data_IF_526417100447
#
_entry.id   IF_526417100447
#
_cell.length_a   1.000
_cell.length_b   1.000
_cell.length_c   1.000
_cell.angle_alpha   90.00
_cell.angle_beta   90.00
_cell.angle_gamma   90.00
#
_symmetry.space_group_name_H-M   'P 1'
#
loop_
_entity.id
_entity.type
_entity.pdbx_description
1 polymer ?
#
# COMPACT_ATOMS: atom_id res chain seq x y z
N UNK A 1 54.91 64.41 2.47
CA UNK A 1 54.33 63.41 1.76
C UNK A 1 53.54 62.46 2.28
N UNK A 2 52.44 61.77 2.17
CA UNK A 2 52.40 60.14 2.17
C UNK A 2 52.47 59.53 3.49
N UNK A 3 51.43 59.11 4.47
CA UNK A 3 50.10 58.25 3.98
C UNK A 3 49.30 57.94 5.66
N UNK A 4 48.19 58.09 5.83
CA UNK A 4 46.96 56.75 5.36
C UNK A 4 47.67 55.48 6.25
N UNK A 5 46.64 54.80 6.85
CA UNK A 5 45.48 54.66 7.52
C UNK A 5 45.40 54.76 9.02
N UNK A 6 44.52 54.36 9.72
CA UNK A 6 42.42 54.41 9.39
C UNK A 6 42.15 52.64 10.14
N UNK A 7 41.83 52.69 11.27
CA UNK A 7 41.70 51.48 12.16
C UNK A 7 39.63 51.60 11.81
N UNK A 8 38.95 51.04 11.04
CA UNK A 8 37.69 50.56 11.35
C UNK A 8 37.37 49.23 12.58
N UNK A 9 36.65 49.24 13.38
CA UNK A 9 36.09 48.51 14.07
C UNK A 9 34.65 47.75 13.51
N UNK A 10 34.98 46.74 12.67
CA UNK A 10 33.74 45.64 11.95
C UNK A 10 32.43 45.17 13.19
N UNK A 11 31.55 45.91 12.79
CA UNK A 11 30.71 45.14 13.23
C UNK A 11 29.72 43.94 12.33
N UNK A 12 30.10 42.78 13.43
CA UNK A 12 29.68 41.97 12.66
C UNK A 12 28.11 41.70 13.22
N UNK A 13 27.03 41.86 12.16
CA UNK A 13 26.20 41.83 12.55
C UNK A 13 25.53 40.23 11.67
N UNK A 14 25.15 39.99 13.25
CA UNK A 14 25.21 38.19 13.25
C UNK A 14 23.18 38.10 12.74
N UNK A 15 23.44 37.70 11.13
CA UNK A 15 22.04 37.68 10.73
C UNK A 15 21.45 36.08 11.39
N UNK A 16 20.80 36.34 12.16
CA UNK A 16 20.30 35.36 12.85
C UNK A 16 18.75 34.30 12.08
N UNK A 17 19.25 33.55 10.69
CA UNK A 17 17.96 32.77 10.59
C UNK A 17 17.52 31.96 11.39
N UNK A 18 15.80 32.88 11.48
CA UNK A 18 14.83 31.73 12.09
C UNK A 18 14.59 30.91 11.45
N UNK A 19 14.60 29.63 11.60
CA UNK A 19 13.96 28.76 11.01
C UNK A 19 12.41 29.00 11.24
N UNK A 20 11.50 29.36 10.60
CA UNK A 20 10.44 29.64 10.87
C UNK A 20 9.66 28.11 10.55
N UNK A 21 9.33 26.95 11.62
CA UNK A 21 9.22 25.91 11.36
C UNK A 21 7.57 25.95 10.58
N UNK A 22 7.10 26.04 9.23
CA UNK A 22 5.95 26.36 8.95
C UNK A 22 5.05 25.13 9.02
N UNK A 23 4.76 24.95 9.90
CA UNK A 23 3.67 24.21 10.37
C UNK A 23 2.31 24.13 9.42
N UNK A 24 2.87 22.81 8.28
CA UNK A 24 2.02 22.51 7.44
C UNK A 24 0.66 22.35 7.67
N UNK A 25 -0.18 22.88 7.74
CA UNK A 25 -1.42 22.32 7.73
C UNK A 25 -1.75 21.30 7.08
N UNK A 26 -2.17 20.21 7.09
CA UNK A 26 -2.35 19.34 6.52
C UNK A 26 -3.38 19.32 5.27
N UNK A 27 -2.74 19.36 4.29
CA UNK A 27 -3.84 20.09 3.42
C UNK A 27 -4.89 18.66 3.09
N UNK A 28 -5.90 19.27 1.81
CA UNK A 28 -6.97 18.17 1.49
C UNK A 28 -6.41 17.13 0.60
N UNK A 29 -7.11 16.36 0.64
CA UNK A 29 -6.77 14.48 0.47
C UNK A 29 -6.99 14.95 -1.27
N UNK A 30 -5.55 14.64 -2.27
CA UNK A 30 -5.85 15.15 -3.70
C UNK A 30 -5.98 14.10 -4.45
N UNK A 31 -7.38 14.29 -5.12
CA UNK A 31 -7.87 12.75 -5.66
C UNK A 31 -6.85 13.02 -7.14
N UNK A 32 -6.79 12.49 -8.16
CA UNK A 32 -6.43 12.32 -9.38
C UNK A 32 -7.21 11.08 -10.36
N UNK A 33 -7.33 11.26 -11.15
CA UNK A 33 -8.44 10.06 -11.99
C UNK A 33 -7.39 10.00 -13.58
N UNK A 34 -6.52 8.82 -13.89
CA UNK A 34 -6.01 7.96 -14.52
C UNK A 34 -7.05 7.25 -15.57
N UNK A 35 -6.88 7.79 -16.89
CA UNK A 35 -7.80 7.34 -18.02
C UNK A 35 -7.25 6.47 -18.91
N UNK A 36 -5.62 6.59 -19.12
CA UNK A 36 -4.85 6.21 -20.28
C UNK A 36 -3.50 5.39 -19.18
N UNK A 37 -2.81 4.17 -20.24
CA UNK A 37 -1.93 3.35 -19.88
C UNK A 37 -0.83 4.40 -20.20
N UNK A 38 0.12 4.86 -18.64
CA UNK A 38 1.26 4.88 -18.57
C UNK A 38 2.26 4.17 -18.54
N UNK A 39 3.83 4.67 -18.91
CA UNK A 39 5.06 3.85 -18.56
C UNK A 39 5.44 4.20 -17.06
N UNK A 40 5.85 2.99 -16.19
CA UNK A 40 6.00 3.33 -14.83
C UNK A 40 4.87 3.49 -14.57
N UNK A 41 3.72 3.16 -14.27
CA UNK A 41 2.15 3.59 -14.01
C UNK A 41 1.78 3.12 -12.91
N UNK A 42 0.49 4.03 -12.71
CA UNK A 42 -0.79 3.81 -11.47
C UNK A 42 -1.12 1.97 -11.95
N UNK A 43 -0.99 1.64 -13.30
CA UNK A 43 -1.10 -0.19 -13.44
C UNK A 43 -0.19 -1.18 -12.82
N UNK A 44 0.84 -0.46 -12.62
CA UNK A 44 2.27 -1.31 -12.24
C UNK A 44 1.61 -1.68 -10.71
N UNK A 45 1.32 -0.81 -10.21
CA UNK A 45 1.38 -0.47 -8.52
C UNK A 45 0.41 -1.24 -8.24
N UNK A 46 -1.15 -0.70 -8.63
CA UNK A 46 -2.66 -1.85 -8.38
C UNK A 46 -2.11 -3.07 -8.53
N UNK A 47 -1.11 -3.51 -10.09
CA UNK A 47 -1.14 -4.96 -10.37
C UNK A 47 -0.41 -5.81 -9.52
N UNK A 48 0.97 -4.91 -8.75
CA UNK A 48 1.27 -5.66 -7.65
C UNK A 48 0.90 -5.43 -6.74
N UNK A 49 -0.10 -4.57 -5.83
CA UNK A 49 -1.29 -5.33 -5.21
C UNK A 49 -2.35 -6.32 -5.22
N UNK A 50 -3.05 -6.55 -6.77
CA UNK A 50 -3.24 -7.91 -6.81
C UNK A 50 -2.69 -8.94 -6.67
N UNK A 51 -1.09 -8.41 -7.20
CA UNK A 51 -0.59 -9.83 -7.30
C UNK A 51 0.12 -9.82 -5.76
N UNK A 52 0.42 -9.73 -4.82
CA UNK A 52 0.37 -9.69 -3.17
C UNK A 52 -0.95 -10.01 -2.78
N UNK A 53 -2.16 -10.27 -3.31
CA UNK A 53 -3.14 -10.46 -2.63
C UNK A 53 -3.26 -12.09 -3.41
N UNK A 54 -3.26 -11.86 -4.77
CA UNK A 54 -4.00 -13.12 -5.06
C UNK A 54 -3.18 -14.49 -5.39
N UNK A 55 -1.79 -14.35 -5.17
CA UNK A 55 -0.62 -15.21 -4.78
C UNK A 55 -0.60 -16.43 -3.94
N UNK A 56 -0.81 -15.11 -2.92
CA UNK A 56 -0.92 -16.07 -1.08
C UNK A 56 -2.97 -16.97 -1.41
N UNK A 57 -3.75 -16.40 -2.25
CA UNK A 57 -4.67 -17.13 -2.17
C UNK A 57 -4.96 -18.14 -2.95
N UNK A 58 -4.10 -18.19 -4.22
CA UNK A 58 -4.00 -19.31 -4.98
C UNK A 58 -3.57 -20.32 -4.00
N UNK A 59 -2.47 -19.97 -3.27
CA UNK A 59 -1.32 -21.18 -2.22
C UNK A 59 -2.68 -21.78 -1.21
N UNK A 60 -2.92 -20.70 -0.90
CA UNK A 60 -4.56 -21.09 0.36
C UNK A 60 -5.75 -22.02 -0.69
N UNK A 61 -6.21 -21.26 -1.68
CA UNK A 61 -6.98 -22.01 -2.10
C UNK A 61 -6.86 -23.81 -2.29
N UNK A 62 -5.44 -24.12 -3.03
CA UNK A 62 -4.77 -25.25 -3.20
C UNK A 62 -4.72 -26.57 -2.27
N UNK A 63 -4.09 -25.60 -0.91
CA UNK A 63 -4.69 -26.27 0.80
C UNK A 63 -6.17 -25.87 1.33
N UNK A 64 -6.97 -25.46 0.61
CA UNK A 64 -8.77 -25.60 1.38
C UNK A 64 -9.20 -26.99 0.08
N UNK A 65 -8.63 -27.18 -0.80
CA UNK A 65 -8.99 -28.38 -1.69
C UNK A 65 -8.30 -29.65 -1.46
N UNK A 66 -7.63 -29.67 -0.83
CA UNK A 66 -6.43 -31.22 -0.28
C UNK A 66 -6.62 -31.91 -1.26
N UNK A 67 -5.97 -31.48 -2.54
CA UNK A 67 -5.93 -32.58 -3.53
C UNK A 67 -7.30 -32.72 -4.44
N UNK A 68 -8.24 -32.41 -4.14
CA UNK A 68 -9.76 -32.29 -5.21
C UNK A 68 -9.83 -31.10 -6.26
N UNK A 69 -10.55 -31.27 -6.96
CA UNK A 69 -10.92 -30.22 -8.36
C UNK A 69 -12.14 -29.43 -8.10
N UNK A 70 -12.11 -28.31 -7.89
CA UNK A 70 -13.28 -27.58 -7.73
C UNK A 70 -14.20 -27.42 -9.44
N UNK A 71 -15.68 -27.38 -8.77
CA UNK A 71 -16.28 -27.74 -9.79
C UNK A 71 -15.74 -25.78 -10.16
N UNK A 72 -16.89 -25.27 -11.62
CA UNK A 72 -17.04 -24.18 -11.97
C UNK A 72 -18.07 -23.09 -11.34
N UNK A 73 -18.55 -23.73 -11.03
CA UNK A 73 -19.52 -22.89 -9.69
C UNK A 73 -18.57 -22.41 -8.14
N UNK A 74 -18.09 -23.43 -7.76
CA UNK A 74 -16.77 -23.40 -6.62
C UNK A 74 -16.51 -22.64 -6.62
N UNK A 75 -15.20 -22.30 -8.33
CA UNK A 75 -14.16 -21.78 -8.33
C UNK A 75 -14.79 -20.13 -9.15
N UNK A 76 -15.99 -20.15 -9.39
CA UNK A 76 -16.52 -18.85 -9.70
C UNK A 76 -16.54 -17.97 -8.10
N UNK A 77 -17.17 -18.56 -7.20
CA UNK A 77 -17.20 -18.20 -5.91
C UNK A 77 -16.00 -17.94 -5.15
N UNK A 78 -15.21 -18.32 -5.40
CA UNK A 78 -13.63 -18.31 -5.09
C UNK A 78 -13.05 -17.10 -6.10
N UNK A 79 -13.02 -16.84 -7.12
CA UNK A 79 -12.17 -15.88 -7.88
C UNK A 79 -12.99 -14.89 -8.50
N UNK A 80 -14.75 -14.09 -8.42
CA UNK A 80 -15.47 -12.96 -8.62
C UNK A 80 -14.87 -12.25 -7.25
N UNK A 81 -14.90 -12.90 -5.77
CA UNK A 81 -14.44 -11.93 -4.72
C UNK A 81 -12.68 -10.99 -5.08
N UNK A 82 -12.13 -11.33 -6.45
CA UNK A 82 -10.79 -10.99 -6.21
C UNK A 82 -11.05 -9.90 -7.98
N UNK A 83 -11.86 -10.59 -8.60
CA UNK A 83 -12.50 -9.85 -10.28
C UNK A 83 -13.37 -8.82 -9.51
N UNK A 84 -14.19 -8.73 -8.28
CA UNK A 84 -14.70 -7.12 -8.00
C UNK A 84 -13.78 -6.46 -7.04
N UNK A 85 -13.11 -6.74 -6.08
CA UNK A 85 -12.43 -6.09 -5.01
C UNK A 85 -11.86 -4.91 -5.91
N UNK A 86 -11.91 -3.81 -4.84
CA UNK A 86 -10.64 -2.62 -5.61
C UNK A 86 -9.52 -3.08 -4.45
N UNK A 87 -8.29 -2.93 -5.46
CA UNK A 87 -7.51 -3.32 -4.79
C UNK A 87 -6.48 -1.62 -4.79
N UNK A 88 -5.27 -1.55 -3.51
CA UNK A 88 -4.75 -0.47 -3.45
C UNK A 88 -3.62 -0.74 -3.35
N UNK A 89 -2.56 0.28 -3.51
CA UNK A 89 -0.77 0.11 -3.36
C UNK A 89 -0.91 1.78 -2.46
N UNK A 90 -0.29 1.84 -1.47
CA UNK A 90 0.00 3.25 -1.25
C UNK A 90 1.67 3.17 -0.62
N UNK A 91 1.98 4.07 -1.19
CA UNK A 91 3.38 4.44 -0.80
C UNK A 91 3.51 5.46 0.66
N UNK A 92 4.18 5.18 1.63
CA UNK A 92 4.25 6.05 2.76
C UNK A 92 5.44 6.63 2.88
N UNK A 93 6.05 7.87 2.66
CA UNK A 93 7.39 8.25 2.01
C UNK A 93 7.39 9.11 3.90
N UNK A 94 8.47 8.73 4.55
CA UNK A 94 8.81 9.44 5.65
C UNK A 94 10.20 10.13 6.20
N UNK A 95 10.63 10.48 6.76
CA UNK A 95 12.68 10.83 7.26
C UNK A 95 12.44 10.57 8.46
N UNK A 96 13.46 9.43 8.55
CA UNK A 96 14.07 8.72 9.73
C UNK A 96 15.77 9.34 9.93
N UNK A 97 16.15 9.67 10.54
CA UNK A 97 18.18 10.52 11.07
C UNK A 97 18.14 11.20 9.86
N UNK A 98 17.40 12.35 9.29
CA UNK A 98 17.23 12.64 8.09
C UNK A 98 17.58 12.20 7.11
N UNK A 99 17.18 11.07 6.85
CA UNK A 99 17.22 10.02 5.54
C UNK A 99 15.73 9.79 5.01
N UNK A 100 15.19 9.60 3.96
CA UNK A 100 14.24 9.55 3.03
C UNK A 100 14.42 8.06 3.51
N UNK A 101 12.41 7.45 4.07
CA UNK A 101 12.48 6.19 3.97
C UNK A 101 10.74 5.64 3.45
N UNK A 102 10.75 4.51 2.73
CA UNK A 102 9.58 4.40 2.01
C UNK A 102 8.96 3.25 2.96
N UNK A 103 7.87 2.93 3.30
CA UNK A 103 7.00 1.91 3.17
C UNK A 103 5.46 1.72 2.21
N UNK A 104 5.59 0.41 1.81
CA UNK A 104 4.46 0.21 0.65
C UNK A 104 3.25 -0.59 1.43
N UNK A 105 1.92 -0.33 1.46
CA UNK A 105 0.85 -0.54 2.41
C UNK A 105 -0.17 -1.20 0.89
N UNK A 106 -0.31 -2.37 0.68
CA UNK A 106 -1.78 -3.19 0.22
C UNK A 106 -2.86 -3.52 0.64
N UNK A 107 -3.50 -3.13 0.17
CA UNK A 107 -5.01 -3.95 0.67
C UNK A 107 -6.21 -4.15 -0.63
N UNK A 108 -6.62 -5.38 0.23
CA UNK A 108 -8.32 -5.10 -0.99
C UNK A 108 -9.42 -5.37 -0.18
N UNK A 109 -9.91 -4.89 -1.06
CA UNK A 109 -11.60 -4.62 -0.40
C UNK A 109 -12.23 -5.86 -0.22
N UNK A 110 -13.32 -5.92 1.09
CA UNK A 110 -14.47 -6.77 1.54
C UNK A 110 -13.68 -7.58 2.68
N UNK A 111 -13.99 -9.36 2.85
CA UNK A 111 -13.36 -9.90 3.80
C UNK A 111 -12.30 -10.06 3.96
N UNK A 112 -11.35 -10.34 4.49
CA UNK A 112 -10.09 -10.72 4.89
C UNK A 112 -9.87 -12.49 4.26
N UNK A 113 -10.33 -13.03 4.41
CA UNK A 113 -10.51 -14.53 4.42
C UNK A 113 -11.69 -14.49 3.17
N UNK A 114 -10.82 -15.47 1.89
CA UNK A 114 -11.24 -15.55 0.49
C UNK A 114 -12.83 -16.21 1.00
N UNK A 115 -13.86 -16.15 0.19
CA UNK A 115 -14.76 -17.37 0.30
C UNK A 115 -13.81 -18.57 -1.05
N UNK A 116 -14.44 -19.55 -0.11
CA UNK A 116 -13.89 -21.17 -0.56
C UNK A 116 -15.03 -21.33 -1.86
N UNK A 117 -15.90 -21.21 -1.56
CA UNK A 117 -17.03 -21.57 -2.85
C UNK A 117 -17.62 -22.68 -2.16
N UNK A 118 -17.22 -23.14 -1.25
CA UNK A 118 -17.75 -24.61 -0.68
C UNK A 118 -18.35 -24.70 0.26
N UNK A 119 -19.32 -25.26 0.44
CA UNK A 119 -20.63 -25.25 1.73
C UNK A 119 -19.56 -25.92 2.60
N UNK A 120 -20.05 -25.46 3.85
CA UNK A 120 -19.33 -25.95 5.11
C UNK A 120 -17.47 -26.48 5.14
N UNK A 121 -17.09 -25.72 3.99
CA UNK A 121 -15.69 -26.07 3.99
C UNK A 121 -15.02 -25.42 4.69
N UNK A 122 -14.07 -25.04 5.54
CA UNK A 122 -13.15 -24.91 7.06
C UNK A 122 -11.97 -24.71 6.18
N UNK A 123 -11.54 -23.39 5.69
CA UNK A 123 -10.16 -23.57 5.50
C UNK A 123 -8.92 -24.35 6.60
N UNK A 124 -8.14 -25.40 6.61
CA UNK A 124 -7.12 -25.66 7.53
C UNK A 124 -6.33 -24.72 8.08
N UNK A 125 -6.20 -23.38 6.92
CA UNK A 125 -5.19 -22.11 7.82
C UNK A 125 -5.62 -21.04 7.24
N UNK A 126 -5.38 -20.02 7.75
CA UNK A 126 -6.08 -18.64 7.62
C UNK A 126 -5.07 -18.35 6.39
N UNK A 127 -5.92 -17.81 5.57
CA UNK A 127 -5.15 -16.99 4.60
C UNK A 127 -4.07 -16.05 4.72
N UNK A 128 -4.44 -15.10 6.11
CA UNK A 128 -3.33 -14.35 6.76
C UNK A 128 -1.90 -15.09 6.39
N UNK A 129 -1.77 -16.59 7.41
CA UNK A 129 -1.03 -16.93 7.28
C UNK A 129 0.30 -18.03 5.82
N UNK A 130 -0.62 -17.39 4.82
CA UNK A 130 0.51 -17.81 3.46
C UNK A 130 0.80 -16.28 3.27
N UNK A 131 0.83 -15.10 3.74
CA UNK A 131 1.81 -13.89 3.87
C UNK A 131 3.34 -14.25 4.51
N UNK A 132 4.24 -14.12 3.25
CA UNK A 132 5.67 -14.38 4.16
C UNK A 132 5.85 -11.99 4.29
N UNK A 133 5.96 -12.72 5.95
CA UNK A 133 6.18 -10.91 6.26
C UNK A 133 7.91 -10.39 6.29
N UNK A 134 8.67 -10.95 4.67
CA UNK A 134 10.05 -10.73 4.22
C UNK A 134 9.77 -9.54 3.38
N UNK A 135 9.95 -8.25 4.21
CA UNK A 135 10.02 -7.07 2.96
C UNK A 135 9.16 -5.81 3.37
N UNK A 136 9.62 -4.68 3.04
CA UNK A 136 9.00 -3.41 3.33
C UNK A 136 7.63 -3.29 2.83
N UNK A 137 7.13 -4.16 2.03
CA UNK A 137 5.60 -4.05 1.72
C UNK A 137 4.97 -4.98 2.74
N UNK A 138 3.52 -4.08 2.94
CA UNK A 138 2.61 -4.47 4.46
C UNK A 138 1.15 -4.77 3.90
N UNK A 139 0.73 -5.49 3.93
CA UNK A 139 -0.62 -6.23 3.72
C UNK A 139 -1.64 -5.50 4.92
N UNK A 140 -2.67 -4.52 4.64
CA UNK A 140 -3.42 -4.06 5.82
C UNK A 140 -4.70 -4.85 5.77
N UNK A 141 -5.21 -5.00 7.19
CA UNK A 141 -6.36 -5.85 7.26
C UNK A 141 -7.13 -4.96 7.59
N UNK A 142 -8.52 -5.70 7.71
CA UNK A 142 -9.45 -4.90 8.38
C UNK A 142 -9.26 -5.79 9.86
N UNK A 143 -8.72 -5.27 10.45
CA UNK A 143 -8.61 -6.34 11.90
C UNK A 143 -9.95 -6.30 12.67
N UNK A 144 -10.23 -6.85 13.55
CA UNK A 144 -11.33 -6.37 14.66
C UNK A 144 -10.90 -5.92 16.12
N UNK A 145 -11.81 -5.52 16.16
CA UNK A 145 -11.87 -4.71 17.81
C UNK A 145 -11.18 -5.60 18.76
N UNK A 146 -10.51 -4.81 19.36
CA UNK A 146 -9.70 -3.32 19.40
C UNK A 146 -8.88 -2.76 18.80
N UNK A 147 -9.31 -1.57 17.57
CA UNK A 147 -8.74 -1.39 17.09
C UNK A 147 -8.03 0.00 17.40
N UNK A 148 -6.94 0.14 17.65
CA UNK A 148 -6.06 1.47 18.61
C UNK A 148 -6.42 2.45 17.38
N UNK A 149 -6.39 2.44 15.75
CA UNK A 149 -6.90 3.17 15.39
C UNK A 149 -7.83 4.15 15.39
N UNK A 150 -7.63 5.44 15.34
CA UNK A 150 -8.87 6.84 15.72
C UNK A 150 -9.66 6.92 14.40
N UNK A 151 -8.96 6.63 13.25
CA UNK A 151 -9.54 6.87 11.94
C UNK A 151 -10.80 5.58 11.73
N UNK A 152 -12.30 6.37 11.82
CA UNK A 152 -12.88 5.37 11.71
C UNK A 152 -13.80 5.05 9.81
N UNK A 153 -14.72 4.41 9.57
CA UNK A 153 -15.79 5.37 8.60
C UNK A 153 -16.37 6.29 9.39
N UNK A 154 -16.24 7.38 8.81
CA UNK A 154 -17.37 8.34 8.76
C UNK A 154 -18.19 7.94 7.94
N UNK A 155 -19.52 7.83 8.66
CA UNK A 155 -21.34 8.22 7.75
C UNK A 155 -21.08 9.25 6.95
N UNK A 156 -21.79 8.71 5.81
CA UNK A 156 -21.87 9.51 4.66
C UNK A 156 -23.02 9.80 4.67
N UNK A 157 -23.87 10.79 3.92
CA UNK A 157 -25.27 10.97 3.87
C UNK A 157 -25.44 10.07 2.59
N UNK A 158 -26.83 9.47 2.55
CA UNK A 158 -26.86 8.31 1.10
C UNK A 158 -26.46 7.23 0.76
N UNK A 159 -25.16 6.96 2.06
CA UNK A 159 -24.49 5.64 2.18
C UNK A 159 -25.43 4.45 2.44
N UNK A 160 -26.20 3.88 1.69
CA UNK A 160 -26.33 2.38 2.00
C UNK A 160 -25.90 1.45 2.33
N UNK A 161 -24.70 1.46 2.54
CA UNK A 161 -24.02 0.07 2.42
C UNK A 161 -22.83 0.44 3.66
N UNK A 162 -22.54 1.28 4.56
CA UNK A 162 -21.89 1.15 6.04
C UNK A 162 -21.35 0.35 6.22
N UNK A 163 -21.83 -1.12 6.42
CA UNK A 163 -21.00 -2.30 6.79
C UNK A 163 -19.81 -2.66 5.85
N UNK A 164 -20.57 -2.55 4.58
CA UNK A 164 -18.77 -2.88 3.98
C UNK A 164 -17.74 -1.78 3.34
N UNK A 165 -18.21 -0.57 3.69
CA UNK A 165 -17.41 0.60 3.66
C UNK A 165 -16.32 0.48 4.89
N UNK A 166 -16.78 -0.26 6.02
CA UNK A 166 -15.83 -0.70 6.75
C UNK A 166 -14.64 -1.85 6.12
N UNK A 167 -14.70 -2.31 5.32
CA UNK A 167 -13.74 -3.39 4.85
C UNK A 167 -13.52 -2.70 3.13
N UNK A 168 -13.55 -1.13 2.94
CA UNK A 168 -12.86 -0.66 1.69
C UNK A 168 -10.99 -1.12 1.95
N UNK A 169 -10.49 -0.82 0.66
CA UNK A 169 -8.76 -1.19 0.85
C UNK A 169 -8.43 -0.12 1.51
N UNK A 170 -8.36 1.35 1.41
CA UNK A 170 -8.28 2.48 1.54
C UNK A 170 -8.84 2.55 3.12
N UNK A 171 -9.65 2.31 3.45
CA UNK A 171 -9.74 2.82 5.26
C UNK A 171 -9.19 1.49 5.97
N UNK A 172 -8.86 0.43 5.59
CA UNK A 172 -7.98 -0.70 5.96
C UNK A 172 -6.18 0.01 5.95
N UNK A 173 -5.97 0.34 4.55
CA UNK A 173 -5.06 1.02 4.65
C UNK A 173 -4.71 2.39 5.72
N UNK A 174 -5.46 3.39 6.06
CA UNK A 174 -5.41 4.54 6.50
C UNK A 174 -5.64 4.15 8.58
N UNK A 175 -5.92 3.30 8.49
CA UNK A 175 -6.11 2.55 9.80
C UNK A 175 -4.90 1.86 10.08
N UNK A 176 -3.63 0.82 9.25
CA UNK A 176 -2.75 0.35 9.38
C UNK A 176 -1.69 1.52 9.66
N UNK A 177 -1.45 2.30 9.03
CA UNK A 177 -0.89 3.50 8.73
C UNK A 177 -0.97 4.11 10.37
N UNK A 178 -2.02 4.94 10.72
CA UNK A 178 -2.07 5.27 11.79
C UNK A 178 -1.69 3.98 12.85
N UNK A 179 -2.13 2.87 12.84
CA UNK A 179 -1.75 1.65 14.10
C UNK A 179 0.17 1.44 14.00
N UNK A 180 0.76 1.76 12.55
CA UNK A 180 2.04 1.93 12.61
C UNK A 180 3.01 2.99 13.22
N UNK A 181 2.29 3.84 13.51
CA UNK A 181 2.12 5.01 13.85
C UNK A 181 2.39 5.70 15.24
N UNK A 182 1.30 4.97 15.94
CA UNK A 182 0.92 5.03 17.20
C UNK A 182 2.09 3.78 18.04
N UNK A 183 1.94 3.03 16.96
CA UNK A 183 3.79 2.16 17.33
C UNK A 183 4.63 2.64 17.24
N UNK A 184 4.64 3.45 17.00
CA UNK A 184 6.35 4.14 17.12
C UNK A 184 7.24 3.34 15.19
N UNK A 185 6.75 2.80 14.38
CA UNK A 185 6.86 2.04 13.54
C UNK A 185 7.64 2.70 12.25
N UNK A 186 6.93 3.68 12.45
CA UNK A 186 7.07 4.84 10.91
C UNK A 186 6.76 6.07 12.36
N UNK A 187 7.20 7.31 11.77
CA UNK A 187 7.12 8.85 12.48
C UNK A 187 5.28 8.96 11.58
N UNK A 188 5.31 10.44 12.45
CA UNK A 188 4.19 11.16 11.24
C UNK A 188 4.83 12.10 10.70
N UNK A 189 3.96 13.16 9.86
CA UNK A 189 4.79 14.48 8.98
C UNK A 189 4.90 14.01 7.58
N UNK A 190 4.59 12.39 7.26
CA UNK A 190 5.48 12.55 6.01
C UNK A 190 4.20 12.30 4.55
N UNK A 191 4.72 11.96 3.35
CA UNK A 191 3.45 12.00 2.46
C UNK A 191 3.29 10.63 2.09
N UNK A 192 1.79 10.35 1.49
CA UNK A 192 1.16 9.53 1.48
C UNK A 192 0.65 9.49 -0.38
N UNK A 193 1.26 8.42 -0.91
CA UNK A 193 1.03 8.07 -2.21
C UNK A 193 0.47 6.65 -2.72
N UNK A 194 -1.50 7.37 -2.88
CA UNK A 194 -2.22 5.89 -3.09
C UNK A 194 -2.75 5.48 -4.34
N UNK A 195 -2.47 4.89 -4.91
CA UNK A 195 -2.74 4.42 -6.29
C UNK A 195 -4.15 3.12 -6.02
N UNK A 196 -5.29 3.52 -6.54
CA UNK A 196 -6.55 2.62 -6.46
C UNK A 196 -7.30 2.09 -7.40
N UNK A 197 -7.10 0.76 -7.39
CA UNK A 197 -7.90 0.55 -9.00
C UNK A 197 -9.37 0.80 -9.16
N UNK A 198 -10.21 1.53 -8.60
CA UNK A 198 -11.45 2.05 -8.14
C UNK A 198 -11.23 4.02 -7.54
N UNK A 199 -12.05 4.83 -7.74
CA UNK A 199 -12.14 5.81 -7.03
C UNK A 199 -12.59 5.43 -5.47
N UNK A 200 -11.55 6.16 -5.06
CA UNK A 200 -12.05 6.35 -3.74
C UNK A 200 -13.68 6.70 -3.39
N UNK A 201 -14.10 6.09 -2.69
CA UNK A 201 -15.38 6.70 -2.19
C UNK A 201 -15.78 7.62 -0.99
N UNK A 202 -16.54 8.78 -0.86
CA UNK A 202 -16.71 9.37 -0.03
C UNK A 202 -16.16 9.18 1.55
N UNK A 203 -16.33 8.34 2.00
CA UNK A 203 -16.16 7.69 3.43
C UNK A 203 -14.56 7.21 3.17
N UNK A 204 -13.99 6.88 2.20
CA UNK A 204 -12.70 6.60 2.50
C UNK A 204 -12.08 7.68 2.16
N UNK A 205 -12.64 8.86 1.29
CA UNK A 205 -11.68 10.26 1.58
C UNK A 205 -11.67 11.00 2.64
N UNK A 206 -13.01 10.66 3.24
CA UNK A 206 -13.19 11.11 4.40
C UNK A 206 -12.14 10.65 5.61
N UNK A 207 -12.00 8.92 5.39
CA UNK A 207 -10.68 8.38 6.07
C UNK A 207 -9.20 8.75 5.97
N UNK A 208 -8.95 8.85 4.87
CA UNK A 208 -7.61 9.51 4.45
C UNK A 208 -7.66 10.83 5.28
N UNK A 209 -8.31 11.63 4.78
CA UNK A 209 -8.28 13.11 5.62
C UNK A 209 -8.11 12.96 7.11
N UNK A 210 -8.98 12.38 7.86
CA UNK A 210 -8.86 12.12 9.19
C UNK A 210 -7.52 11.68 9.29
N UNK A 211 -6.74 10.51 8.55
CA UNK A 211 -5.60 10.27 8.99
C UNK A 211 -4.44 11.55 8.65
N UNK A 212 -4.81 12.49 7.45
CA UNK A 212 -4.37 13.92 7.19
C UNK A 212 -4.04 14.37 8.11
N UNK A 213 -5.05 15.05 8.83
CA UNK A 213 -5.50 15.68 10.07
C UNK A 213 -4.50 15.47 10.83
N UNK A 214 -5.02 13.96 11.84
CA UNK A 214 -4.17 13.38 12.68
C UNK A 214 -2.97 13.38 13.12
N UNK A 215 -2.44 13.45 11.35
CA UNK A 215 -0.67 12.47 11.62
C UNK A 215 0.04 13.45 10.74
N UNK A 216 -0.39 14.91 10.65
CA UNK A 216 -0.12 15.66 9.54
C UNK A 216 0.67 15.00 8.03
N UNK A 217 -0.47 14.31 7.49
CA UNK A 217 0.53 13.52 6.34
C UNK A 217 -0.18 14.36 4.88
N UNK A 218 0.63 14.32 4.24
CA UNK A 218 -0.29 15.25 3.08
C UNK A 218 -0.72 13.79 1.96
N UNK A 219 -1.81 13.56 1.94
CA UNK A 219 -2.27 12.44 0.75
C UNK A 219 -2.50 13.12 -1.03
N UNK A 220 -2.04 12.10 -1.37
CA UNK A 220 -2.45 12.06 -3.07
C UNK A 220 -3.07 10.46 -3.33
N UNK A 221 -3.65 10.88 -3.79
CA UNK A 221 -4.17 9.25 -4.65
C UNK A 221 -4.62 9.49 -6.22
N UNK A 222 -4.23 8.83 -6.80
CA UNK A 222 -4.13 8.43 -7.77
C UNK A 222 -5.16 6.99 -8.16
N UNK A 223 -6.50 7.14 -9.21
CA UNK A 223 -7.42 6.20 -9.29
C UNK A 223 -7.50 5.85 -10.87
N UNK A 224 -7.86 4.46 -10.88
CA UNK A 224 -8.25 4.19 -12.43
C UNK A 224 -9.67 4.80 -12.59
N UNK A 225 -9.50 5.44 -13.64
CA UNK A 225 -11.69 6.32 -14.22
C UNK A 225 -11.83 4.61 -15.00
N UNK A 226 -13.35 4.13 -14.30
CA UNK A 226 -14.15 3.15 -14.52
C UNK A 226 -14.61 3.26 -15.93
N UNK A 227 -14.01 1.79 -16.74
CA UNK A 227 -14.38 1.93 -18.37
C UNK A 227 -12.81 2.73 -19.40
N UNK A 228 -12.73 3.18 -18.26
CA UNK A 228 -10.92 3.90 -19.19
C UNK A 228 -9.94 2.37 -19.43
N UNK A 229 -9.00 2.98 -20.48
CA UNK A 229 -8.28 2.34 -21.09
C UNK A 229 -7.34 1.76 -20.19
N UNK A 230 -7.07 2.81 -19.47
CA UNK A 230 -6.44 1.88 -17.74
C UNK A 230 -6.89 1.10 -16.87
N UNK A 231 -8.52 1.53 -16.92
CA UNK A 231 -9.30 0.56 -16.29
C UNK A 231 -8.94 -1.11 -16.81
N UNK A 232 -9.14 -0.96 -17.98
CA UNK A 232 -9.40 -1.98 -18.96
C UNK A 232 -8.30 -2.97 -19.10
N UNK A 233 -7.11 -2.42 -18.97
CA UNK A 233 -5.35 -2.90 -19.02
C UNK A 233 -5.13 -3.74 -17.84
N UNK A 234 -5.34 -3.39 -16.82
CA UNK A 234 -5.69 -3.43 -15.31
C UNK A 234 -6.54 -4.87 -15.13
N UNK A 235 -7.83 -4.57 -15.71
CA UNK A 235 -8.90 -5.68 -15.58
C UNK A 235 -8.65 -7.24 -16.39
N UNK A 236 -8.26 -6.62 -17.63
CA UNK A 236 -7.63 -7.53 -18.12
C UNK A 236 -6.86 -8.48 -17.67
N UNK A 237 -5.62 -8.33 -17.28
CA UNK A 237 -4.74 -8.86 -16.40
C UNK A 237 -5.02 -9.54 -15.19
N UNK A 238 -5.89 -9.10 -14.21
CA UNK A 238 -6.58 -9.75 -13.15
C UNK A 238 -7.26 -10.54 -13.59
N UNK A 239 -8.04 -10.50 -15.01
CA UNK A 239 -9.13 -11.51 -15.19
C UNK A 239 -7.99 -13.06 -16.32
N UNK A 240 -7.26 -12.73 -16.80
CA UNK A 240 -5.95 -13.64 -17.16
C UNK A 240 -5.40 -14.21 -16.00
N UNK A 241 -5.00 -13.62 -14.90
CA UNK A 241 -4.24 -14.36 -13.85
C UNK A 241 -5.50 -14.97 -13.26
N UNK A 242 -6.37 -15.10 -12.99
CA UNK A 242 -7.67 -15.90 -12.54
C UNK A 242 -7.99 -16.82 -13.13
N UNK A 243 -7.93 -16.50 -14.61
CA UNK A 243 -8.32 -18.19 -15.41
C UNK A 243 -7.39 -18.99 -15.73
N UNK A 244 -5.63 -18.43 -15.64
CA UNK A 244 -4.35 -19.16 -14.65
C UNK A 244 -4.57 -20.12 -13.68
N UNK A 245 -5.47 -19.53 -12.63
CA UNK A 245 -5.21 -20.41 -11.42
C UNK A 245 -6.55 -21.14 -12.07
N UNK A 246 -7.39 -20.68 -12.47
CA UNK A 246 -8.72 -21.50 -12.89
C UNK A 246 -8.07 -23.49 -13.48
N UNK A 247 -7.62 -23.04 -14.53
CA UNK A 247 -6.65 -23.92 -15.25
C UNK A 247 -5.51 -24.65 -14.41
N UNK A 248 -4.88 -24.20 -13.61
CA UNK A 248 -3.95 -25.00 -12.82
C UNK A 248 -4.28 -25.55 -11.69
N UNK A 249 -5.48 -25.28 -10.67
CA UNK A 249 -6.97 -25.96 -9.78
C UNK A 249 -7.33 -27.16 -10.33
N UNK A 250 -7.52 -27.69 -11.90
CA UNK A 250 -8.21 -28.11 -12.47
C UNK A 250 -7.36 -29.18 -13.12
N UNK A 251 -5.58 -29.12 -13.03
CA UNK A 251 -4.87 -29.98 -13.37
C UNK A 251 -3.97 -29.92 -14.56
N UNK A 252 -4.70 -28.72 -15.52
CA UNK A 252 -4.10 -28.03 -16.69
C UNK A 252 -2.05 -27.69 -16.45
N UNK A 253 -1.66 -28.08 -17.32
CA UNK A 253 -0.70 -27.22 -17.80
C UNK A 253 -0.74 -25.94 -18.05
N UNK A 254 0.17 -24.99 -17.86
CA UNK A 254 -0.06 -23.88 -18.01
C UNK A 254 1.15 -22.65 -19.20
N UNK A 255 0.50 -22.92 -20.76
CA UNK A 255 1.61 -21.64 -21.45
C UNK A 255 1.34 -20.24 -21.19
N UNK A 256 2.56 -20.58 -20.10
CA UNK A 256 2.90 -19.24 -19.54
C UNK A 256 3.61 -17.94 -20.35
N UNK A 257 2.77 -17.43 -21.64
CA UNK A 257 3.65 -16.54 -22.18
C UNK A 257 2.97 -14.98 -21.52
N UNK A 258 3.91 -15.08 -20.67
CA UNK A 258 4.38 -13.82 -19.66
C UNK A 258 4.89 -13.48 -18.66
N UNK A 259 6.08 -14.23 -18.04
CA UNK A 259 6.57 -14.15 -17.09
C UNK A 259 7.93 -12.99 -17.10
N UNK A 260 8.39 -12.65 -18.44
CA UNK A 260 9.16 -11.39 -18.41
C UNK A 260 9.25 -10.26 -18.08
N UNK A 261 8.25 -9.76 -16.85
CA UNK A 261 8.65 -8.63 -16.00
C UNK A 261 8.89 -8.63 -14.67
N UNK A 262 10.24 -9.52 -14.44
CA UNK A 262 10.45 -8.81 -13.44
C UNK A 262 11.11 -7.79 -13.16
N UNK A 263 10.42 -6.58 -12.44
CA UNK A 263 11.10 -5.09 -12.27
C UNK A 263 12.31 -5.27 -11.83
N UNK A 264 13.49 -4.64 -12.21
CA UNK A 264 15.27 -4.76 -11.55
C UNK A 264 15.11 -3.87 -10.89
N UNK A 265 14.66 -3.53 -9.84
CA UNK A 265 14.18 -2.99 -8.28
C UNK A 265 14.61 -3.62 -7.17
N UNK A 266 14.79 -4.92 -7.17
CA UNK A 266 14.67 -5.63 -6.07
C UNK A 266 15.58 -6.64 -5.56
N UNK A 267 16.95 -5.61 -5.96
CA UNK A 267 18.79 -6.06 -5.96
C UNK A 267 19.38 -5.01 -5.33
N UNK A 268 18.65 -4.35 -4.66
CA UNK A 268 20.41 -3.15 -3.80
C UNK A 268 20.32 -4.24 -1.92
N UNK A 269 20.82 -5.26 -1.78
CA UNK A 269 20.85 -5.57 -0.64
C UNK A 269 21.40 -4.82 -0.07
N UNK A 270 21.05 -4.23 1.07
CA UNK A 270 21.91 -3.71 1.86
C UNK A 270 22.99 -4.02 2.78
N UNK A 271 23.46 -3.99 2.41
CA UNK A 271 25.58 -4.90 2.70
C UNK A 271 25.47 -4.30 3.75
N UNK A 272 25.68 -4.93 5.14
CA UNK A 272 26.08 -4.52 6.11
C UNK A 272 27.48 -3.95 6.14
N UNK A 273 27.85 -2.49 6.92
CA UNK A 273 28.81 -1.62 6.54
C UNK A 273 29.53 -2.64 7.97
N UNK A 274 30.80 -3.03 7.70
CA UNK A 274 31.87 -3.08 8.13
C UNK A 274 32.27 -2.58 8.97
N UNK A 275 32.47 -2.13 10.10
CA UNK A 275 33.09 -0.37 10.57
C UNK A 275 34.53 -0.92 10.61
N UNK A 276 35.32 0.49 9.84
CA UNK A 276 36.73 0.22 9.94
C UNK A 276 37.46 0.69 11.07
N UNK A 277 37.87 -0.12 12.08
CA UNK A 277 38.98 0.04 12.99
C UNK A 277 39.56 0.57 13.75
N UNK A 278 38.86 -0.17 15.14
CA UNK A 278 39.19 0.99 16.55
C UNK A 278 40.28 0.23 16.48
N UNK A 279 41.71 0.64 16.23
CA UNK A 279 43.13 0.19 16.85
C UNK A 279 43.60 1.08 17.62
N UNK A 280 43.73 0.25 19.05
CA UNK A 280 44.68 0.74 20.28
C UNK A 280 44.97 -0.34 21.52
N UNK A 281 46.55 -0.42 21.56
CA UNK A 281 47.29 -0.84 22.41
C UNK A 281 47.65 -0.69 23.55
N UNK A 282 47.36 -2.19 24.65
CA UNK A 282 48.01 -1.58 25.76
C UNK A 282 47.13 -3.26 26.53
N UNK A 283 48.41 -3.70 27.33
CA UNK A 283 49.29 -4.49 27.13
C UNK A 283 49.41 -5.82 26.85
#
# INVERSE_FOLDING_TARGET
MKHRYGLFGAYLLAIGLLFASAWSVAGPVLKRRVDVVGTGSVNARILASFQTHIRPAQEWYVTVLDGGTPSTAQFAAFSRQFATATFVSFTYEYTVNGRSMQRVYHARSGHNEPNTGMAGVRAPRSYRSFFTHQGADIVAWHDARPNTSTVTVSPVPGDNFPQQRKRDAELKVAQRIERDILAGRVPAGGQLYGFSSQEPCASCEAALQALSDRRNITVRVSFLGFGSAAYTAFDRLRHQHLTSIEVAVNGGQLNLLNQSAESPAARVGVACIDTPGDGEVAD
#
